data_IF_675052722871
#
_entry.id   IF_675052722871
#
_cell.length_a   1.000
_cell.length_b   1.000
_cell.length_c   1.000
_cell.angle_alpha   90.00
_cell.angle_beta   90.00
_cell.angle_gamma   90.00
#
_symmetry.space_group_name_H-M   'P 1'
#
loop_
_entity.id
_entity.type
_entity.pdbx_description
1 polymer ?
#
# COMPACT_ATOMS: atom_id res chain seq x y z
N UNK A 1 -3.62 -21.76 9.69
CA UNK A 1 -2.41 -21.36 10.37
C UNK A 1 -1.77 -19.66 9.94
N UNK A 2 -0.92 -19.07 10.90
CA UNK A 2 -0.68 -17.57 10.70
C UNK A 2 0.15 -17.52 9.54
N UNK A 3 -0.13 -17.01 8.75
CA UNK A 3 1.17 -16.63 7.40
C UNK A 3 1.67 -15.02 7.86
N UNK A 4 2.47 -14.62 7.07
CA UNK A 4 3.05 -13.22 6.83
C UNK A 4 3.27 -12.92 5.53
N UNK A 5 3.10 -11.87 5.00
CA UNK A 5 2.92 -11.64 2.97
C UNK A 5 3.71 -10.16 3.27
N UNK A 6 4.74 -9.78 2.29
CA UNK A 6 5.34 -8.86 2.10
C UNK A 6 4.66 -8.07 1.17
N UNK A 7 4.45 -7.27 0.74
CA UNK A 7 3.18 -6.32 -0.44
C UNK A 7 3.96 -5.17 -0.85
N UNK A 8 4.41 -4.80 -2.00
CA UNK A 8 5.00 -3.74 -2.38
C UNK A 8 3.70 -3.34 -3.49
N UNK A 9 3.52 -2.42 -3.45
CA UNK A 9 2.37 -1.66 -4.48
C UNK A 9 2.58 -0.43 -5.13
N UNK A 10 2.09 0.24 -6.23
CA UNK A 10 2.08 1.72 -6.79
C UNK A 10 0.95 2.20 -6.61
N UNK A 11 1.13 3.37 -6.50
CA UNK A 11 -0.78 4.00 -7.23
C UNK A 11 -0.03 5.56 -7.90
N UNK A 12 -1.33 5.52 -8.95
CA UNK A 12 -1.29 7.00 -9.38
C UNK A 12 -2.14 7.49 -8.94
N UNK A 13 -1.73 9.02 -8.01
CA UNK A 13 -2.85 9.58 -7.64
C UNK A 13 -3.45 10.67 -8.89
N UNK A 14 -4.61 10.45 -8.94
CA UNK A 14 -5.21 11.14 -10.30
C UNK A 14 -4.82 12.65 -9.90
N UNK A 15 -4.57 13.33 -10.91
CA UNK A 15 -4.07 14.36 -11.47
C UNK A 15 -3.86 14.46 -13.17
N UNK A 16 -4.66 14.45 -13.88
CA UNK A 16 -4.58 14.24 -15.03
C UNK A 16 -4.21 12.71 -15.84
N UNK A 17 -5.58 12.05 -17.22
CA UNK A 17 -5.87 11.24 -17.23
C UNK A 17 -4.89 10.73 -18.45
N UNK A 18 -3.53 10.89 -18.29
CA UNK A 18 -2.52 10.79 -19.48
C UNK A 18 -1.24 10.02 -18.72
N UNK A 19 -1.05 9.24 -17.88
CA UNK A 19 -0.24 8.06 -17.34
C UNK A 19 -0.01 6.93 -18.78
N UNK A 20 1.27 6.86 -19.48
CA UNK A 20 1.22 5.96 -20.31
C UNK A 20 2.27 4.89 -19.96
N UNK A 21 1.66 3.60 -20.28
CA UNK A 21 2.88 2.35 -20.30
C UNK A 21 3.93 2.80 -21.37
N UNK A 22 4.96 2.52 -20.89
CA UNK A 22 6.24 1.61 -22.21
C UNK A 22 7.08 0.42 -21.65
N UNK A 23 6.76 -0.90 -21.78
CA UNK A 23 7.52 -1.74 -21.08
C UNK A 23 6.98 -2.16 -19.31
N UNK A 24 8.19 -2.51 -18.97
CA UNK A 24 7.93 -2.75 -17.27
C UNK A 24 8.31 -1.58 -16.42
N UNK A 25 7.98 -0.52 -16.82
CA UNK A 25 8.15 0.75 -16.17
C UNK A 25 7.24 1.64 -16.67
N UNK A 26 6.89 2.68 -15.49
CA UNK A 26 6.68 3.58 -15.79
C UNK A 26 7.08 4.87 -15.70
N UNK A 27 7.03 5.48 -17.42
CA UNK A 27 7.32 6.88 -17.71
C UNK A 27 6.67 7.90 -17.43
N UNK A 28 7.41 9.00 -16.80
CA UNK A 28 6.77 9.77 -15.84
C UNK A 28 6.23 11.06 -17.04
N UNK A 29 5.34 11.47 -17.52
CA UNK A 29 5.19 12.52 -18.30
C UNK A 29 5.09 13.65 -16.99
N UNK A 30 5.95 14.64 -16.88
CA UNK A 30 5.58 15.37 -16.06
C UNK A 30 5.15 16.79 -16.50
N UNK A 31 4.04 16.86 -14.89
CA UNK A 31 4.02 18.32 -15.14
C UNK A 31 4.22 18.40 -13.11
N UNK A 32 4.63 19.73 -12.62
CA UNK A 32 4.99 19.87 -11.36
C UNK A 32 3.70 19.36 -10.57
N UNK A 33 3.64 18.98 -9.18
CA UNK A 33 4.61 19.72 -8.22
C UNK A 33 4.90 18.35 -7.26
N UNK A 34 5.99 18.00 -6.58
CA UNK A 34 5.92 17.19 -5.14
C UNK A 34 5.28 17.53 -3.86
N UNK A 35 4.38 18.33 -4.17
CA UNK A 35 3.70 19.09 -3.07
C UNK A 35 2.22 18.32 -3.86
N UNK A 36 2.33 16.50 -3.93
CA UNK A 36 0.63 16.15 -3.72
C UNK A 36 0.61 16.57 -2.04
N UNK A 37 0.22 18.08 -1.64
CA UNK A 37 -0.21 18.68 -0.66
C UNK A 37 -1.17 17.31 0.24
N UNK A 38 -0.77 17.01 1.42
CA UNK A 38 -1.18 16.09 2.23
C UNK A 38 -2.71 16.55 2.58
N UNK A 39 -3.20 16.62 2.03
CA UNK A 39 -4.74 17.07 2.36
C UNK A 39 -5.31 16.05 3.43
N UNK A 40 -4.95 16.79 4.69
CA UNK A 40 -5.59 16.37 5.94
C UNK A 40 -6.51 15.47 5.95
N UNK A 41 -7.43 15.56 5.28
CA UNK A 41 -8.95 15.18 4.92
C UNK A 41 -8.95 14.41 3.98
N UNK A 42 -7.67 13.91 2.79
CA UNK A 42 -7.69 12.67 2.04
C UNK A 42 -6.85 11.28 2.44
N UNK A 43 -8.07 10.56 2.60
CA UNK A 43 -7.71 9.22 3.02
C UNK A 43 -6.47 8.63 2.36
N UNK A 44 -5.30 8.64 3.27
CA UNK A 44 -4.08 8.30 2.64
C UNK A 44 -3.59 6.84 1.50
N UNK A 45 -3.28 5.77 1.01
CA UNK A 45 -3.74 4.69 0.99
C UNK A 45 -2.90 4.08 1.87
N UNK A 46 -1.86 4.36 2.93
CA UNK A 46 -1.73 3.69 4.39
C UNK A 46 -2.66 3.54 5.36
N UNK A 47 -3.34 4.60 5.87
CA UNK A 47 -4.67 5.16 5.99
C UNK A 47 -5.77 4.22 5.79
N UNK A 48 -6.33 3.81 4.96
CA UNK A 48 -6.92 2.97 3.92
C UNK A 48 -6.87 1.34 4.79
N UNK A 49 -5.09 1.28 4.12
CA UNK A 49 -5.11 -0.18 4.47
C UNK A 49 -4.60 -0.39 5.76
N UNK A 50 -4.32 0.30 6.85
CA UNK A 50 -4.26 0.08 8.65
C UNK A 50 -6.24 -0.02 8.68
N UNK A 51 -6.81 0.68 8.46
CA UNK A 51 -8.44 0.68 8.74
C UNK A 51 -9.10 -0.78 8.41
N UNK A 52 -8.23 -1.23 7.35
CA UNK A 52 -8.93 -2.48 6.79
C UNK A 52 -8.00 -3.70 7.39
N UNK A 53 -6.89 -3.32 8.12
CA UNK A 53 -6.44 -4.76 8.72
C UNK A 53 -6.55 -4.49 9.72
N UNK A 54 -7.04 -3.72 10.62
CA UNK A 54 -7.77 -3.39 12.40
C UNK A 54 -8.97 -4.32 12.27
N UNK A 55 -10.11 -4.16 10.73
CA UNK A 55 -11.25 -4.30 11.10
C UNK A 55 -11.02 -6.25 10.58
N UNK A 56 -9.84 -6.62 10.38
CA UNK A 56 -9.41 -8.52 9.86
C UNK A 56 -8.67 -8.68 10.97
N UNK A 57 -8.41 -7.78 12.15
CA UNK A 57 -7.27 -8.95 13.19
C UNK A 57 -6.08 -8.66 12.53
N UNK A 58 -5.84 -8.02 10.97
CA UNK A 58 -3.99 -8.45 10.37
C UNK A 58 -3.27 -7.60 11.43
N UNK A 59 -2.12 -7.85 11.64
CA UNK A 59 -0.95 -7.20 12.38
C UNK A 59 0.21 -7.07 11.21
N UNK A 60 1.46 -5.87 11.44
CA UNK A 60 2.37 -5.50 10.62
C UNK A 60 2.48 -4.00 10.52
N UNK A 61 2.99 -3.76 9.31
CA UNK A 61 3.52 -2.12 9.28
C UNK A 61 2.87 -1.62 7.37
N UNK A 62 2.61 -0.19 7.64
CA UNK A 62 2.94 0.41 6.06
C UNK A 62 3.69 1.19 6.09
N UNK A 63 4.22 1.80 4.91
CA UNK A 63 5.51 2.64 4.61
C UNK A 63 5.49 3.22 3.27
N UNK A 64 5.16 4.62 3.00
CA UNK A 64 6.09 5.17 1.81
C UNK A 64 7.82 4.87 1.84
N UNK A 65 8.23 4.50 0.75
CA UNK A 65 9.56 4.32 0.64
C UNK A 65 10.28 5.33 0.01
N UNK A 66 9.73 5.52 -0.95
CA UNK A 66 9.94 6.74 -1.84
C UNK A 66 8.96 7.00 -2.91
N UNK A 67 9.16 8.18 -3.28
CA UNK A 67 8.10 8.45 -4.49
C UNK A 67 6.71 7.78 -4.20
N UNK A 68 6.02 7.15 -5.70
CA UNK A 68 4.69 6.96 -5.19
C UNK A 68 4.29 5.66 -4.93
N UNK A 69 5.72 4.66 -4.39
CA UNK A 69 5.72 3.34 -3.79
C UNK A 69 5.67 3.13 -2.31
N UNK A 70 4.79 2.01 -2.12
CA UNK A 70 4.39 2.00 -1.03
C UNK A 70 4.98 -0.05 -0.80
N UNK A 71 5.05 0.23 0.29
CA UNK A 71 5.76 -1.09 1.22
C UNK A 71 4.87 -1.35 2.78
N UNK A 72 4.53 -2.69 2.42
CA UNK A 72 4.01 -3.25 3.88
C UNK A 72 4.22 -4.83 4.10
N UNK A 73 3.97 -4.86 5.42
CA UNK A 73 4.24 -6.44 6.20
C UNK A 73 2.94 -6.69 6.51
N UNK A 74 2.08 -7.59 6.31
CA UNK A 74 1.04 -7.92 6.75
C UNK A 74 0.99 -9.57 7.28
N UNK A 75 0.77 -9.79 8.35
CA UNK A 75 0.17 -11.40 9.15
C UNK A 75 -0.95 -11.57 9.54
N UNK A 76 -1.64 -12.80 9.78
CA UNK A 76 -2.51 -13.16 10.29
C UNK A 76 -2.95 -14.31 9.39
N UNK A 77 -4.55 -14.69 10.02
CA UNK A 77 -4.88 -16.16 9.26
C UNK A 77 -4.98 -15.97 7.48
N UNK A 78 -4.52 -17.03 7.05
CA UNK A 78 -4.94 -16.95 5.19
C UNK A 78 -5.86 -16.30 4.74
N UNK A 79 -7.17 -16.22 5.04
CA UNK A 79 -8.17 -15.26 4.48
C UNK A 79 -8.40 -14.31 4.78
N UNK A 80 -8.01 -13.34 6.22
CA UNK A 80 -7.50 -11.93 6.17
C UNK A 80 -6.71 -11.74 5.09
N UNK A 81 -5.49 -12.75 5.21
CA UNK A 81 -4.04 -11.99 4.34
C UNK A 81 -4.65 -11.84 2.48
N UNK A 82 -5.77 -13.31 2.17
CA UNK A 82 -6.06 -12.71 0.58
C UNK A 82 -7.26 -12.01 0.64
N UNK A 83 -8.17 -11.32 1.70
CA UNK A 83 -9.20 -10.08 1.90
C UNK A 83 -8.23 -9.18 2.18
N UNK A 84 -6.86 -8.70 2.51
CA UNK A 84 -6.07 -7.40 2.46
C UNK A 84 -5.71 -7.64 1.51
N UNK A 85 -5.23 -8.54 0.63
CA UNK A 85 -4.39 -8.58 -0.72
C UNK A 85 -5.41 -8.20 -1.78
N UNK A 86 -6.60 -8.50 -1.80
CA UNK A 86 -7.70 -8.06 -2.72
C UNK A 86 -7.64 -6.41 -2.52
N UNK A 87 -8.31 -5.96 -1.47
CA UNK A 87 -8.33 -4.53 -0.98
C UNK A 87 -7.04 -3.76 -1.35
N UNK A 88 -6.39 -4.23 -1.10
CA UNK A 88 -4.72 -3.44 -1.98
C UNK A 88 -4.77 -3.29 -3.41
N UNK A 89 -5.14 -4.67 -3.47
CA UNK A 89 -5.44 -4.18 -5.58
C UNK A 89 -6.46 -3.85 -6.00
N UNK A 90 -7.80 -3.31 -5.34
CA UNK A 90 -8.95 -2.30 -5.18
C UNK A 90 -8.18 -0.94 -5.46
N UNK A 91 -7.56 -0.99 -4.14
CA UNK A 91 -7.11 0.50 -3.21
C UNK A 91 -8.18 1.75 -2.91
N UNK A 92 -7.79 2.69 -2.66
CA UNK A 92 -8.94 3.35 -1.79
C UNK A 92 -9.68 4.51 -3.12
N UNK A 93 -10.82 4.92 -3.00
CA UNK A 93 -11.93 5.43 -3.91
C UNK A 93 -10.69 6.59 -5.32
N UNK A 94 -9.79 7.03 -4.49
CA UNK A 94 -8.75 8.09 -5.30
C UNK A 94 -7.73 7.56 -5.72
N UNK A 95 -7.44 6.27 -5.94
CA UNK A 95 -5.81 5.95 -6.03
C UNK A 95 -6.26 4.78 -7.25
N UNK A 96 -5.21 4.66 -7.99
CA UNK A 96 -5.28 3.35 -9.04
C UNK A 96 -4.01 2.62 -7.99
N UNK A 97 -4.40 1.47 -7.93
CA UNK A 97 -3.41 1.02 -7.77
C UNK A 97 -2.74 -0.31 -8.91
N UNK A 98 -1.62 0.20 -9.90
CA UNK A 98 -0.92 -0.66 -11.06
C UNK A 98 0.02 -1.57 -10.61
N UNK A 99 0.00 -1.91 -9.43
CA UNK A 99 0.67 -3.29 -9.29
C UNK A 99 0.55 -3.37 -7.82
N UNK A 100 0.82 -5.30 -7.88
CA UNK A 100 0.98 -5.75 -6.62
C UNK A 100 1.95 -6.94 -6.72
N UNK A 101 3.22 -6.56 -5.60
CA UNK A 101 3.89 -7.93 -5.54
C UNK A 101 4.01 -8.47 -4.08
N UNK A 102 3.75 -9.68 -4.07
CA UNK A 102 3.31 -10.51 -2.65
C UNK A 102 4.62 -11.62 -2.69
N UNK A 103 5.19 -11.53 -1.41
CA UNK A 103 5.97 -12.27 -1.14
C UNK A 103 5.64 -12.90 0.58
N UNK A 104 5.79 -14.28 0.75
CA UNK A 104 5.82 -14.81 1.73
C UNK A 104 6.59 -14.84 2.63
N UNK A 105 6.57 -14.07 4.06
CA UNK A 105 8.04 -14.49 4.88
C UNK A 105 7.75 -15.19 5.99
N UNK A 106 8.82 -15.25 6.99
CA UNK A 106 8.67 -15.66 8.33
C UNK A 106 7.75 -14.76 9.22
N UNK A 107 6.87 -15.38 9.86
CA UNK A 107 5.64 -14.67 11.12
C UNK A 107 6.50 -14.51 12.09
N UNK A 108 6.60 -13.25 12.75
CA UNK A 108 7.28 -12.66 13.91
C UNK A 108 6.34 -12.66 14.88
N UNK A 109 6.81 -13.23 16.34
CA UNK A 109 6.52 -13.67 17.26
C UNK A 109 5.66 -12.24 17.90
N UNK A 110 4.74 -12.33 18.97
CA UNK A 110 4.14 -11.15 19.73
C UNK A 110 4.18 -9.51 18.86
N UNK A 111 3.87 -9.57 17.86
CA UNK A 111 3.13 -8.67 17.05
C UNK A 111 1.90 -8.75 17.29
N UNK A 112 1.74 -7.99 17.34
CA UNK A 112 -0.39 -6.95 17.72
C UNK A 112 -0.70 -6.04 17.16
N UNK A 113 -0.27 -5.18 16.30
CA UNK A 113 -1.08 -4.09 15.56
C UNK A 113 -0.34 -3.67 14.41
N UNK A 114 -0.95 -3.62 14.04
CA UNK A 114 -0.71 -2.73 12.32
C UNK A 114 -0.50 -1.17 12.77
N UNK A 115 0.95 -1.00 12.00
CA UNK A 115 1.38 0.05 12.54
C UNK A 115 1.64 0.92 10.65
N UNK A 116 1.32 2.38 11.33
CA UNK A 116 1.54 3.21 10.01
C UNK A 116 3.28 3.39 10.35
N UNK A 117 4.47 3.07 9.34
CA UNK A 117 5.84 3.56 9.59
C UNK A 117 5.97 4.86 8.83
N UNK A 118 6.66 6.12 9.67
CA UNK A 118 7.28 7.53 8.98
C UNK A 118 7.52 7.13 7.90
N UNK A 119 7.33 7.94 6.72
CA UNK A 119 8.54 8.13 5.46
C UNK A 119 9.52 7.94 5.46
N UNK A 120 11.09 7.58 5.40
CA UNK A 120 12.09 7.52 5.23
C UNK A 120 12.02 8.82 4.27
N UNK A 121 12.62 9.75 4.41
CA UNK A 121 12.97 10.66 3.26
C UNK A 121 14.77 10.68 2.81
#
# INVERSE_FOLDING_TARGET
>A
MNKRVRAYYYYLAELSRTAKFVGRSITRLTSHSADIVQDPRRDSPRKHTQARAQEWGVTGWIMNIAGEKIEGEAQGDESALQKMVKEIKTGPPNAVVVKVETEDIPVVEGEKEFVVKRTVR
#
